data_IF_858885956222
#
_entry.id   IF_858885956222
#
_cell.length_a   1.000
_cell.length_b   1.000
_cell.length_c   1.000
_cell.angle_alpha   90.00
_cell.angle_beta   90.00
_cell.angle_gamma   90.00
#
_symmetry.space_group_name_H-M   'P 1'
#
loop_
_entity.id
_entity.type
_entity.pdbx_description
1 polymer ?
#
# COMPACT_ATOMS: atom_id res chain seq x y z
N UNK A 1 -10.73 -7.82 -4.07
CA UNK A 1 -9.55 -8.69 -3.14
C UNK A 1 -8.57 -7.81 -4.39
N UNK A 2 -7.44 -7.90 -3.46
CA UNK A 2 -6.13 -6.91 -4.57
C UNK A 2 -6.27 -6.19 -5.32
N UNK A 3 -5.36 -6.09 -5.98
CA UNK A 3 -4.07 -7.31 -6.15
C UNK A 3 -2.97 -6.91 -5.75
N UNK A 4 -2.17 -8.34 -5.88
CA UNK A 4 -0.83 -8.07 -5.12
C UNK A 4 -0.51 -9.24 -3.81
N UNK A 5 0.13 -8.95 -3.05
CA UNK A 5 0.24 -10.16 -1.98
C UNK A 5 -1.08 -9.53 -0.59
N UNK A 6 -0.95 -10.28 -0.35
CA UNK A 6 -1.55 -10.55 1.56
C UNK A 6 -0.26 -10.72 2.70
N UNK A 7 -0.55 -10.42 3.93
CA UNK A 7 0.33 -10.16 4.93
C UNK A 7 -0.41 -11.46 5.95
N UNK A 8 0.88 -12.17 6.46
CA UNK A 8 0.78 -12.95 7.68
C UNK A 8 1.25 -11.99 8.54
N UNK A 9 0.37 -11.71 9.71
CA UNK A 9 0.85 -10.83 11.03
C UNK A 9 1.32 -11.79 11.89
N UNK A 10 2.26 -10.85 12.80
CA UNK A 10 3.14 -11.77 13.92
C UNK A 10 2.41 -12.53 14.92
N UNK A 11 1.29 -12.30 15.28
CA UNK A 11 -0.42 -13.09 15.67
C UNK A 11 -0.20 -14.18 15.24
N UNK A 12 -0.05 -14.51 13.61
CA UNK A 12 -0.30 -15.73 12.82
C UNK A 12 -1.70 -15.40 12.06
N UNK A 13 -2.53 -14.62 12.36
CA UNK A 13 -3.58 -14.26 11.74
C UNK A 13 -3.38 -13.63 10.13
N UNK A 14 -4.13 -14.11 8.63
CA UNK A 14 -3.84 -13.81 8.05
C UNK A 14 -4.64 -12.59 7.29
N UNK A 15 -4.16 -11.95 6.60
CA UNK A 15 -5.19 -10.69 6.08
C UNK A 15 -4.62 -10.19 4.38
N UNK A 16 -5.93 -10.39 4.12
CA UNK A 16 -6.19 -9.72 2.27
C UNK A 16 -6.57 -8.83 2.55
N UNK A 17 -6.47 -7.72 1.44
CA UNK A 17 -6.40 -6.58 1.49
C UNK A 17 -7.54 -6.30 0.15
N UNK A 18 -8.67 -5.60 -0.28
CA UNK A 18 -9.72 -5.86 -0.96
C UNK A 18 -10.56 -4.37 -1.18
N UNK A 19 -10.93 -4.47 -2.00
CA UNK A 19 -12.36 -2.74 -2.48
C UNK A 19 -13.50 -3.64 -2.41
N UNK A 20 -14.29 -2.60 -2.01
CA UNK A 20 -16.10 -3.17 -3.00
C UNK A 20 -16.32 -1.65 -3.13
N UNK A 21 -17.67 -1.94 -4.02
CA UNK A 21 -18.34 -0.79 -4.83
C UNK A 21 -19.60 -0.94 -3.45
N UNK A 22 -19.78 0.04 -2.32
CA UNK A 22 -20.72 -0.40 -0.77
C UNK A 22 -22.23 0.30 -1.76
N UNK A 23 -23.51 -0.04 -1.59
CA UNK A 23 -24.55 0.83 -1.86
C UNK A 23 -24.91 1.57 -0.22
N UNK A 24 -24.84 2.94 -0.32
CA UNK A 24 -24.78 3.80 -0.07
C UNK A 24 -26.36 3.75 0.86
N UNK A 25 -27.48 3.57 -0.54
CA UNK A 25 -29.09 4.17 -0.04
C UNK A 25 -29.49 3.14 -1.32
N UNK A 26 -31.09 2.95 -1.07
CA UNK A 26 -31.25 2.34 -1.94
C UNK A 26 -32.79 3.10 -1.44
N UNK A 27 -33.55 4.23 -2.34
CA UNK A 27 -34.89 4.78 -1.44
C UNK A 27 -36.02 3.24 -2.02
N UNK A 28 -36.40 2.51 -0.92
CA UNK A 28 -37.59 1.88 -1.14
C UNK A 28 -38.75 2.57 -1.63
N UNK A 29 -39.24 3.33 -2.71
CA UNK A 29 -39.95 4.35 -3.13
C UNK A 29 -40.78 3.58 -4.65
N UNK A 30 -42.20 4.08 -4.78
CA UNK A 30 -42.32 3.76 -6.57
C UNK A 30 -42.02 3.62 -7.41
N UNK A 31 -40.71 5.00 -7.17
CA UNK A 31 -39.43 5.30 -8.10
C UNK A 31 -38.31 4.58 -8.13
N UNK A 32 -37.95 3.62 -9.05
CA UNK A 32 -36.21 2.98 -8.99
C UNK A 32 -35.18 4.26 -9.58
N UNK A 33 -34.92 4.83 -8.30
CA UNK A 33 -33.77 6.08 -8.55
C UNK A 33 -32.12 5.32 -8.35
N UNK A 34 -31.38 5.42 -8.90
CA UNK A 34 -29.95 4.95 -9.28
C UNK A 34 -29.55 4.42 -8.16
N UNK A 35 -28.59 3.20 -7.41
CA UNK A 35 -28.32 2.90 -6.52
C UNK A 35 -26.89 4.24 -6.38
N UNK A 36 -26.73 4.97 -4.98
CA UNK A 36 -25.22 5.52 -5.04
C UNK A 36 -24.06 4.71 -4.59
N UNK A 37 -23.71 4.05 -5.20
CA UNK A 37 -22.45 3.40 -4.36
C UNK A 37 -21.35 4.22 -4.58
N UNK A 38 -20.73 3.84 -3.28
CA UNK A 38 -19.71 4.26 -3.24
C UNK A 38 -17.86 3.15 -2.74
N UNK A 39 -16.87 3.56 -3.66
CA UNK A 39 -15.95 2.40 -3.44
C UNK A 39 -14.93 2.50 -1.97
N UNK A 40 -14.96 1.60 -1.56
CA UNK A 40 -14.53 1.23 -0.05
C UNK A 40 -12.98 -0.11 0.04
N UNK A 41 -11.78 0.46 0.47
CA UNK A 41 -11.17 -0.42 0.60
C UNK A 41 -11.81 -1.28 2.02
N UNK A 42 -10.79 -2.88 2.40
CA UNK A 42 -11.38 -3.22 3.50
C UNK A 42 -10.01 -4.12 3.72
N UNK A 43 -10.05 -5.14 4.44
CA UNK A 43 -9.62 -6.29 4.30
C UNK A 43 -10.04 -7.22 4.83
N UNK A 44 -10.04 -8.83 4.17
CA UNK A 44 -10.40 -10.51 5.12
C UNK A 44 -9.38 -10.83 5.62
N UNK A 45 -9.89 -11.47 6.60
CA UNK A 45 -8.45 -11.67 7.97
C UNK A 45 -9.36 -13.39 8.00
N UNK A 46 -8.05 -14.18 8.45
CA UNK A 46 -8.53 -15.08 8.93
C UNK A 46 -7.61 -15.42 10.07
N UNK A 47 -8.03 -16.46 11.66
CA UNK A 47 -7.17 -16.72 12.52
C UNK A 47 -6.97 -18.07 12.59
N UNK A 48 -7.53 -18.80 11.48
CA UNK A 48 -7.44 -20.43 11.62
C UNK A 48 -6.96 -20.89 10.44
N UNK A 49 -6.03 -20.17 10.24
CA UNK A 49 -5.11 -21.08 8.94
C UNK A 49 -5.29 -20.67 7.51
N UNK A 50 -6.67 -19.90 7.51
CA UNK A 50 -7.41 -19.80 6.08
C UNK A 50 -8.67 -20.35 5.62
N UNK A 51 -9.07 -21.43 7.15
CA UNK A 51 -10.19 -22.23 7.11
C UNK A 51 -11.45 -21.68 7.37
N UNK A 52 -11.55 -20.17 7.80
CA UNK A 52 -12.69 -19.62 7.71
C UNK A 52 -12.17 -17.99 7.83
N UNK A 53 -12.92 -17.31 7.14
CA UNK A 53 -12.78 -15.84 6.37
C UNK A 53 -14.24 -14.48 7.13
N UNK A 54 -13.01 -13.39 7.75
CA UNK A 54 -13.99 -12.52 8.61
C UNK A 54 -13.53 -11.39 7.48
N UNK A 55 -14.82 -10.15 7.30
CA UNK A 55 -14.80 -8.91 6.52
C UNK A 55 -14.63 -8.09 7.72
N UNK A 56 -13.35 -7.31 7.74
CA UNK A 56 -13.08 -5.96 8.22
C UNK A 56 -14.10 -5.04 7.82
N UNK A 57 -13.94 -4.06 8.58
CA UNK A 57 -14.51 -2.30 8.38
C UNK A 57 -14.34 -2.22 6.85
N UNK A 58 -15.15 -0.95 6.49
CA UNK A 58 -14.88 -0.01 5.16
C UNK A 58 -13.92 0.90 5.71
N UNK A 59 -13.15 0.81 5.29
CA UNK A 59 -12.40 2.40 5.20
C UNK A 59 -13.36 3.60 5.27
N UNK A 60 -13.71 3.99 5.97
CA UNK A 60 -14.79 5.56 6.43
C UNK A 60 -14.08 6.57 5.79
N UNK A 61 -15.32 7.72 5.71
CA UNK A 61 -14.37 9.02 5.74
C UNK A 61 -14.37 9.24 4.04
N UNK A 62 -13.69 8.74 3.10
CA UNK A 62 -13.68 9.29 1.78
C UNK A 62 -13.49 8.00 1.00
N UNK A 63 -13.88 8.23 -0.41
CA UNK A 63 -13.88 6.86 -1.11
C UNK A 63 -11.89 6.03 -1.46
N UNK A 64 -12.51 5.44 -1.41
CA UNK A 64 -10.74 4.29 -1.80
C UNK A 64 -11.02 2.98 -2.00
N UNK A 65 -9.64 2.76 -2.73
CA UNK A 65 -9.94 1.54 -4.03
C UNK A 65 -8.67 -0.02 -3.40
N UNK A 66 -8.46 -0.07 -4.53
CA UNK A 66 -7.18 -0.70 -4.42
C UNK A 66 -6.33 -0.33 -3.49
N UNK A 67 -6.06 -1.24 -2.27
CA UNK A 67 -4.99 -0.87 -1.39
C UNK A 67 -4.10 -2.36 -0.81
N UNK A 68 -3.29 -2.04 -0.13
CA UNK A 68 -2.34 -2.96 0.46
C UNK A 68 -2.04 -2.86 2.03
N UNK A 69 -1.20 -3.63 2.43
CA UNK A 69 -1.75 -3.40 3.77
C UNK A 69 0.25 -4.05 4.34
N UNK A 70 0.41 -3.29 5.48
CA UNK A 70 2.30 -4.04 6.46
C UNK A 70 1.85 -3.72 7.36
N UNK A 71 2.17 -4.79 8.38
CA UNK A 71 2.38 -4.89 9.60
C UNK A 71 3.47 -3.78 10.66
N UNK A 72 3.12 -2.58 11.03
CA UNK A 72 4.27 -2.29 11.63
C UNK A 72 4.71 -2.94 13.41
N UNK A 73 5.73 -3.05 13.32
CA UNK A 73 5.94 -3.35 14.70
C UNK A 73 6.43 -1.91 15.76
N UNK A 74 5.62 -2.11 16.45
CA UNK A 74 5.91 -0.81 17.87
C UNK A 74 6.32 -1.37 19.11
N UNK A 75 6.70 -0.47 19.82
CA UNK A 75 7.25 -0.61 21.16
C UNK A 75 5.70 -0.71 22.06
N UNK A 76 4.81 -0.92 22.13
CA UNK A 76 3.93 -1.34 23.07
C UNK A 76 2.62 -2.32 22.04
N UNK A 77 2.31 -2.06 20.82
CA UNK A 77 1.49 -2.88 20.03
C UNK A 77 1.76 -2.79 18.99
N UNK A 78 1.82 -3.89 17.95
CA UNK A 78 2.15 -3.74 16.37
C UNK A 78 0.46 -3.30 15.46
N UNK A 79 0.86 -2.09 14.66
CA UNK A 79 -0.05 -1.36 13.91
C UNK A 79 -0.16 -1.99 12.54
N UNK A 80 -1.18 -2.20 11.69
CA UNK A 80 -1.78 -2.39 10.41
C UNK A 80 -1.55 -1.08 10.07
N UNK A 81 -0.63 -0.94 8.98
CA UNK A 81 -0.89 0.11 7.86
C UNK A 81 -1.24 -0.26 6.55
N UNK A 82 -2.56 0.70 6.31
CA UNK A 82 -3.07 0.50 4.98
C UNK A 82 -2.54 1.65 3.72
N UNK A 83 -2.27 1.65 2.78
CA UNK A 83 -2.27 2.43 1.78
C UNK A 83 -3.08 2.26 0.62
N UNK A 84 -3.63 3.01 0.39
CA UNK A 84 -5.45 2.84 -0.28
C UNK A 84 -5.19 3.97 -1.63
N UNK A 85 -5.65 3.41 -2.92
CA UNK A 85 -5.59 4.40 -3.61
C UNK A 85 -7.15 5.57 -3.63
N UNK A 86 -6.82 6.57 -4.40
CA UNK A 86 -7.68 7.56 -3.68
C UNK A 86 -7.35 8.80 -5.01
N UNK A 87 -8.62 9.39 -4.64
CA UNK A 87 -9.25 10.05 -6.24
C UNK A 87 -9.06 11.46 -6.21
N UNK A 88 -8.13 12.07 -5.07
CA UNK A 88 -7.02 13.16 -4.37
C UNK A 88 -5.60 13.56 -5.11
N UNK A 89 -5.70 12.48 -5.86
CA UNK A 89 -3.89 13.31 -5.91
C UNK A 89 -2.85 12.40 -5.35
N UNK A 90 -2.92 12.04 -4.48
CA UNK A 90 -2.61 11.39 -3.34
C UNK A 90 -2.83 10.10 -2.67
N UNK A 91 -1.93 9.10 -2.04
CA UNK A 91 -2.61 8.03 -1.49
C UNK A 91 -3.45 8.28 0.03
N UNK A 92 -4.10 7.67 0.41
CA UNK A 92 -4.90 7.49 1.50
C UNK A 92 -4.70 6.71 2.32
N UNK A 93 -4.13 7.43 3.51
CA UNK A 93 -3.69 6.15 4.44
C UNK A 93 -4.29 6.13 5.70
N UNK A 94 -4.55 4.77 6.21
CA UNK A 94 -5.37 4.13 7.59
C UNK A 94 -4.29 3.43 8.37
N UNK A 95 -4.17 3.76 10.19
CA UNK A 95 -4.25 2.22 10.84
C UNK A 95 -4.92 2.06 10.97
N UNK A 96 -4.53 0.61 11.74
CA UNK A 96 -5.53 -0.13 12.23
C UNK A 96 -4.36 -0.49 13.72
N UNK A 97 -5.11 -0.29 15.03
CA UNK A 97 -4.77 -1.03 16.41
C UNK A 97 -5.47 -1.93 16.50
N UNK A 98 -6.49 -3.01 15.57
CA UNK A 98 -6.84 -4.18 16.19
C UNK A 98 -6.68 -4.95 15.04
N UNK A 99 -5.91 -5.33 14.00
CA UNK A 99 -5.50 -5.98 13.62
C UNK A 99 -6.42 -6.41 12.00
N UNK A 100 -6.59 -5.47 11.72
CA UNK A 100 -7.57 -4.70 10.72
C UNK A 100 -8.73 -5.12 10.80
N UNK A 101 -9.27 -5.12 11.77
CA UNK A 101 -10.89 -5.32 11.98
C UNK A 101 -11.31 -4.06 11.67
N UNK A 102 -10.69 -2.29 12.61
CA UNK A 102 -11.47 -1.52 11.98
C UNK A 102 -10.19 -0.48 11.58
N UNK A 103 -9.96 0.21 10.72
CA UNK A 103 -9.07 1.55 10.22
C UNK A 103 -10.14 2.48 11.08
N UNK A 104 -8.92 3.32 11.24
CA UNK A 104 -9.02 4.81 11.84
C UNK A 104 -9.52 5.50 10.63
N UNK A 105 -9.39 7.04 10.62
CA UNK A 105 -10.09 7.45 9.67
C UNK A 105 -8.42 7.60 8.45
N UNK A 106 -9.54 7.48 7.37
CA UNK A 106 -7.96 7.72 6.69
C UNK A 106 -7.42 9.34 6.42
N UNK A 107 -6.18 9.20 6.23
CA UNK A 107 -5.24 11.14 6.44
C UNK A 107 -4.61 10.71 4.82
N UNK A 108 -4.44 11.72 4.51
CA UNK A 108 -4.05 12.07 2.86
C UNK A 108 -2.67 12.04 2.99
N UNK A 109 -1.69 11.60 2.41
CA UNK A 109 -0.55 11.31 2.41
C UNK A 109 0.29 11.50 1.22
N UNK A 110 0.88 13.11 1.19
CA UNK A 110 0.90 13.63 0.87
C UNK A 110 2.72 13.75 -0.04
N UNK A 111 3.43 12.96 0.44
CA UNK A 111 4.42 12.45 0.21
C UNK A 111 4.19 11.35 -1.12
N UNK A 112 3.19 10.47 -0.65
CA UNK A 112 2.72 9.73 -1.97
C UNK A 112 1.71 9.98 -3.00
N UNK A 113 2.31 10.60 -4.16
CA UNK A 113 1.02 11.39 -5.05
C UNK A 113 0.83 10.37 -6.28
N UNK A 114 0.04 10.59 -6.47
CA UNK A 114 -1.11 9.79 -7.61
C UNK A 114 -1.71 10.50 -8.91
N UNK A 115 -1.67 9.68 -9.89
CA UNK A 115 -1.97 10.31 -11.18
C UNK A 115 -3.34 10.69 -11.23
N UNK A 116 -4.13 11.51 -12.11
CA UNK A 116 -5.36 11.62 -12.13
C UNK A 116 -6.16 10.60 -11.98
N UNK A 117 -6.33 9.42 -13.04
CA UNK A 117 -6.91 8.27 -12.93
C UNK A 117 -6.26 7.39 -11.96
N UNK A 118 -5.56 7.35 -10.98
CA UNK A 118 -4.82 6.76 -10.52
C UNK A 118 -3.92 5.44 -10.22
N UNK A 119 -3.21 4.85 -8.95
CA UNK A 119 -2.76 3.73 -9.67
C UNK A 119 -2.30 2.48 -8.30
N UNK A 120 -2.52 1.38 -8.86
CA UNK A 120 -1.98 0.82 -7.66
C UNK A 120 -0.96 0.59 -7.28
N UNK A 121 -0.60 0.49 -6.02
CA UNK A 121 1.25 0.52 -5.43
C UNK A 121 0.79 -0.26 -4.43
N UNK A 122 2.49 -0.83 -4.45
CA UNK A 122 2.92 -1.94 -2.90
C UNK A 122 3.60 -1.05 -1.90
N UNK A 123 2.93 -2.04 -0.57
CA UNK A 123 3.51 -1.57 0.76
C UNK A 123 4.06 -2.59 1.24
N UNK A 124 5.09 -2.76 1.81
CA UNK A 124 5.80 -4.25 2.75
C UNK A 124 6.39 -3.00 4.22
N UNK A 125 6.59 -4.27 4.83
CA UNK A 125 7.43 -3.56 6.25
C UNK A 125 8.50 -4.61 6.35
N UNK A 126 10.01 -4.25 6.92
CA UNK A 126 10.91 -4.39 6.81
C UNK A 126 12.15 -4.19 8.46
N UNK A 127 12.62 -5.13 8.72
CA UNK A 127 13.45 -4.56 10.01
C UNK A 127 13.92 -3.31 9.74
N UNK A 128 14.23 -2.33 10.39
CA UNK A 128 14.74 -1.18 10.41
C UNK A 128 16.59 -1.80 10.71
N UNK A 129 17.54 -0.89 10.03
CA UNK A 129 19.02 -1.45 10.04
C UNK A 129 19.14 -0.67 11.28
N UNK A 130 20.19 -1.65 11.85
CA UNK A 130 20.85 -2.06 13.42
C UNK A 130 21.37 -0.46 13.79
N UNK A 131 21.38 0.41 12.93
CA UNK A 131 21.97 1.88 13.63
C UNK A 131 20.96 2.44 13.50
N UNK A 132 18.98 2.25 13.42
CA UNK A 132 18.17 3.00 13.23
C UNK A 132 17.58 3.04 14.56
N UNK A 133 17.77 3.74 15.61
CA UNK A 133 17.45 3.75 16.87
C UNK A 133 16.08 4.25 17.11
N UNK A 134 15.28 5.01 16.43
CA UNK A 134 14.05 5.46 16.25
C UNK A 134 12.60 4.73 15.87
N UNK A 135 12.39 3.61 14.92
CA UNK A 135 11.62 2.42 15.04
C UNK A 135 12.33 1.32 14.60
N UNK A 136 11.92 0.30 15.47
CA UNK A 136 11.87 -1.32 15.37
C UNK A 136 11.87 -1.43 13.32
N UNK A 137 10.79 -0.68 12.63
CA UNK A 137 10.45 -1.58 11.41
C UNK A 137 9.95 -0.53 10.60
N UNK A 138 10.49 -0.54 9.06
CA UNK A 138 10.58 0.42 8.24
C UNK A 138 9.41 0.36 7.41
N UNK A 139 9.06 1.05 6.62
CA UNK A 139 8.06 0.92 5.25
C UNK A 139 9.23 1.13 4.28
N UNK A 140 8.75 0.42 3.01
CA UNK A 140 9.05 0.42 1.63
C UNK A 140 7.72 0.29 0.78
N UNK A 141 7.36 1.01 -0.41
CA UNK A 141 6.60 1.59 -0.99
C UNK A 141 7.23 1.30 -2.39
N UNK A 142 5.91 1.16 -3.38
CA UNK A 142 6.17 1.08 -5.00
C UNK A 142 5.20 1.51 -5.66
N UNK A 143 5.62 2.80 -6.66
CA UNK A 143 4.24 3.19 -7.26
C UNK A 143 4.94 4.30 -8.24
N UNK A 144 4.16 4.13 -9.14
CA UNK A 144 4.48 5.39 -10.20
C UNK A 144 5.24 6.59 -9.59
N UNK A 145 6.05 7.86 -9.96
CA UNK A 145 6.44 8.56 -8.84
C UNK A 145 5.55 10.22 -10.20
N UNK A 146 5.56 10.07 -11.29
CA UNK A 146 4.51 11.27 -11.94
C UNK A 146 2.87 11.25 -11.75
N UNK A 147 2.96 12.57 -11.22
CA UNK A 147 2.11 12.96 -10.76
C UNK A 147 0.29 12.86 -11.94
N UNK A 148 0.70 12.86 -13.08
CA UNK A 148 -0.05 13.31 -14.49
C UNK A 148 -0.05 11.85 -14.92
N UNK A 149 0.60 11.10 -15.01
CA UNK A 149 1.37 10.15 -15.75
C UNK A 149 1.37 8.31 -15.32
N UNK A 150 1.36 7.62 -15.57
CA UNK A 150 1.73 5.87 -14.67
C UNK A 150 2.90 6.21 -15.38
N UNK A 151 3.73 6.36 -14.98
CA UNK A 151 5.66 6.70 -15.47
C UNK A 151 6.25 6.74 -14.13
N UNK A 152 7.82 6.30 -14.65
CA UNK A 152 8.58 6.48 -13.40
C UNK A 152 8.61 5.52 -12.42
N UNK A 153 8.64 4.19 -12.05
CA UNK A 153 8.32 3.08 -11.04
C UNK A 153 9.14 3.70 -9.78
N UNK A 154 8.78 4.47 -8.75
CA UNK A 154 9.93 4.82 -7.81
C UNK A 154 9.49 3.95 -6.44
N UNK A 155 10.50 3.68 -5.47
CA UNK A 155 10.98 2.99 -4.66
C UNK A 155 11.01 4.50 -3.36
N UNK A 156 9.90 3.96 -2.81
CA UNK A 156 9.87 4.83 -1.41
C UNK A 156 9.99 4.29 -0.37
N UNK A 157 10.96 4.75 0.82
CA UNK A 157 11.31 4.86 2.26
C UNK A 157 11.09 5.37 3.21
N UNK A 158 9.96 4.83 4.27
CA UNK A 158 9.66 5.62 5.54
C UNK A 158 10.34 4.89 6.58
N UNK A 159 11.18 5.54 7.35
CA UNK A 159 12.13 5.15 8.34
C UNK A 159 11.02 5.28 9.47
N UNK A 160 9.99 6.52 9.70
CA UNK A 160 9.41 6.54 10.55
C UNK A 160 7.65 6.74 10.28
N UNK A 161 7.03 5.26 10.02
CA UNK A 161 5.83 4.81 9.70
C UNK A 161 4.69 5.48 9.87
N UNK A 162 4.68 6.01 11.29
CA UNK A 162 4.00 6.74 11.79
C UNK A 162 3.64 8.06 11.48
N UNK A 163 4.54 8.47 11.15
CA UNK A 163 4.93 10.32 9.91
C UNK A 163 4.69 9.69 8.56
N UNK A 164 3.48 10.43 8.17
CA UNK A 164 3.30 10.21 6.93
C UNK A 164 4.01 11.68 6.22
N UNK A 165 4.74 12.44 6.56
CA UNK A 165 5.96 12.94 5.77
C UNK A 165 7.02 12.46 6.47
N UNK A 166 7.38 11.45 6.62
CA UNK A 166 8.23 10.48 6.92
C UNK A 166 9.24 9.96 5.68
N UNK A 167 8.13 9.85 4.68
CA UNK A 167 8.98 9.72 3.42
C UNK A 167 9.65 10.11 2.57
N UNK A 168 10.89 9.34 2.46
CA UNK A 168 12.09 9.67 1.93
C UNK A 168 11.67 9.94 0.01
N UNK A 169 12.09 11.16 -0.60
CA UNK A 169 12.55 11.28 -2.19
C UNK A 169 12.74 9.83 -2.52
N UNK A 170 11.91 9.52 -3.63
CA UNK A 170 12.00 8.16 -4.72
C UNK A 170 13.18 7.85 -5.23
N UNK A 171 13.63 6.84 -5.17
CA UNK A 171 14.64 6.28 -6.48
C UNK A 171 13.26 5.67 -7.15
N UNK A 172 14.16 6.41 -8.49
CA UNK A 172 13.11 5.34 -10.06
C UNK A 172 13.90 4.23 -9.87
N UNK A 173 13.40 3.35 -10.07
CA UNK A 173 13.49 1.63 -10.23
C UNK A 173 13.56 1.11 -11.64
N UNK A 174 12.61 2.04 -12.44
CA UNK A 174 12.45 2.17 -13.79
C UNK A 174 12.02 3.54 -14.36
N UNK A 175 12.62 3.88 -15.35
CA UNK A 175 12.14 4.60 -16.31
C UNK A 175 11.36 4.63 -17.00
N UNK A 176 10.41 5.79 -17.41
CA UNK A 176 9.44 5.60 -18.70
C UNK A 176 7.96 5.09 -18.23
N UNK A 177 7.09 4.14 -19.08
CA UNK A 177 5.91 3.66 -18.57
C UNK A 177 6.24 2.72 -17.94
N UNK A 178 5.03 3.03 -16.62
CA UNK A 178 5.20 1.69 -15.47
C UNK A 178 3.89 1.84 -14.76
N UNK A 179 3.63 0.54 -14.34
CA UNK A 179 1.93 0.74 -14.03
C UNK A 179 1.71 -0.11 -12.36
N UNK A 180 1.44 -1.03 -12.13
CA UNK A 180 1.34 -1.66 -10.98
C UNK A 180 2.02 -2.55 -10.41
N UNK A 181 2.99 -2.76 -9.19
CA UNK A 181 3.70 -3.30 -8.90
C UNK A 181 3.52 -4.56 -7.50
N UNK A 182 4.26 -5.23 -7.44
CA UNK A 182 3.94 -5.52 -5.99
C UNK A 182 5.55 -6.08 -5.55
N UNK A 183 5.40 -5.34 -3.57
CA UNK A 183 6.70 -6.13 -3.20
C UNK A 183 6.85 -7.04 -2.47
N UNK A 184 7.99 -7.65 -2.51
CA UNK A 184 8.94 -9.30 -2.05
C UNK A 184 9.94 -8.17 -0.63
N UNK A 185 9.91 -8.93 0.35
CA UNK A 185 11.16 -8.65 1.56
C UNK A 185 12.01 -10.22 1.48
N UNK A 186 13.05 -10.30 1.01
CA UNK A 186 13.88 -11.24 0.67
C UNK A 186 14.90 -11.72 1.58
N UNK A 187 15.11 -12.80 1.84
CA UNK A 187 16.67 -13.22 2.88
C UNK A 187 17.81 -11.92 2.80
N UNK A 188 18.32 -11.91 3.55
CA UNK A 188 19.99 -11.22 3.46
C UNK A 188 19.60 -9.94 3.10
N UNK A 189 18.60 -9.52 3.38
CA UNK A 189 18.28 -7.75 2.85
C UNK A 189 18.45 -7.30 1.51
N UNK A 190 17.62 -8.79 1.05
CA UNK A 190 17.49 -8.16 -0.64
C UNK A 190 16.11 -7.76 -0.59
N UNK A 191 15.47 -6.78 -1.69
CA UNK A 191 13.95 -6.86 -2.11
C UNK A 191 13.90 -6.97 -3.42
N UNK A 192 12.90 -7.94 -3.73
CA UNK A 192 11.73 -7.86 -4.98
C UNK A 192 10.96 -7.08 -5.48
N UNK A 193 10.98 -6.46 -6.47
CA UNK A 193 9.84 -6.24 -7.09
C UNK A 193 9.38 -6.71 -8.58
N UNK A 194 8.17 -6.49 -8.35
CA UNK A 194 7.11 -7.55 -9.52
C UNK A 194 6.58 -5.62 -10.43
N UNK A 195 6.62 -5.89 -11.63
CA UNK A 195 6.20 -4.79 -11.91
C UNK A 195 5.55 -4.76 -13.72
N UNK A 196 4.45 -3.55 -13.77
CA UNK A 196 4.03 -3.75 -15.13
C UNK A 196 5.24 -2.68 -15.86
N UNK A 197 5.39 -2.48 -17.01
CA UNK A 197 6.18 -2.03 -17.86
C UNK A 197 6.13 -1.74 -19.14
N UNK A 198 6.91 -1.04 -19.82
CA UNK A 198 7.16 -1.00 -21.69
C UNK A 198 8.03 0.11 -22.02
N UNK A 199 7.82 -0.11 -23.29
CA UNK A 199 7.97 0.90 -24.20
C UNK A 199 6.96 2.12 -24.19
N UNK A 200 6.19 1.90 -24.64
CA UNK A 200 5.24 3.22 -25.45
C UNK A 200 3.99 2.95 -23.66
N UNK A 201 3.54 1.25 -23.48
CA UNK A 201 3.02 1.47 -22.56
C UNK A 201 3.12 0.56 -21.22
N UNK A 202 2.49 0.65 -19.91
CA UNK A 202 2.72 -0.35 -19.09
C UNK A 202 2.13 -1.54 -18.92
N UNK A 203 1.28 -1.54 -20.00
CA UNK A 203 0.86 -3.00 -20.16
C UNK A 203 1.51 -4.05 -21.22
N UNK A 204 2.71 -3.58 -21.58
CA UNK A 204 3.44 -4.75 -22.54
C UNK A 204 4.19 -5.43 -21.80
N UNK A 205 4.90 -5.56 -20.89
CA UNK A 205 5.61 -6.07 -19.52
C UNK A 205 5.65 -6.30 -18.25
N UNK A 206 5.67 -7.18 -17.97
CA UNK A 206 5.70 -7.57 -16.18
C UNK A 206 7.22 -8.00 -16.41
N UNK A 207 8.14 -6.73 -15.49
CA UNK A 207 9.46 -7.14 -15.16
C UNK A 207 9.72 -7.43 -13.66
N UNK A 208 10.69 -8.06 -13.50
CA UNK A 208 11.40 -8.65 -12.20
C UNK A 208 12.41 -7.91 -11.81
N UNK A 209 12.63 -7.37 -10.40
CA UNK A 209 13.84 -6.60 -10.43
C UNK A 209 14.09 -7.17 -8.49
N UNK A 210 15.39 -7.17 -8.36
CA UNK A 210 16.22 -7.47 -7.67
C UNK A 210 16.96 -6.35 -6.86
N UNK A 211 17.01 -5.63 -5.68
CA UNK A 211 17.86 -4.85 -5.12
C UNK A 211 17.90 -4.93 -3.53
N UNK A 212 18.95 -4.30 -3.43
CA UNK A 212 19.02 -3.79 -2.23
C UNK A 212 18.87 -2.51 -1.64
N UNK A 213 19.07 -1.92 -0.10
CA UNK A 213 18.97 -0.48 0.01
C UNK A 213 19.87 -0.46 0.66
N UNK A 214 20.66 0.71 -0.29
CA UNK A 214 22.07 1.22 0.37
C UNK A 214 21.02 2.90 1.54
N UNK A 215 21.48 2.35 2.46
CA UNK A 215 20.78 3.24 3.81
C UNK A 215 22.32 4.35 4.42
N UNK A 216 23.23 3.77 3.77
CA UNK A 216 24.57 4.57 4.48
C UNK A 216 24.99 6.04 3.87
N UNK A 217 24.33 6.62 3.01
CA UNK A 217 24.08 7.85 2.63
C UNK A 217 23.01 8.46 2.99
N UNK A 218 23.01 9.85 3.13
CA UNK A 218 22.52 10.65 3.85
C UNK A 218 21.77 11.08 2.07
N UNK A 219 20.10 10.97 1.58
CA UNK A 219 19.52 11.29 0.69
C UNK A 219 19.83 10.34 -0.45
N UNK A 220 20.38 9.08 -0.60
CA UNK A 220 19.78 8.63 -2.06
C UNK A 220 19.95 7.02 -1.97
N UNK A 221 18.73 6.35 -2.06
CA UNK A 221 19.05 4.82 -2.12
C UNK A 221 19.62 4.83 -3.29
N UNK A 222 20.39 3.42 -3.54
CA UNK A 222 20.88 2.83 -4.40
C UNK A 222 20.83 1.67 -4.04
N UNK A 223 20.41 0.56 -5.28
CA UNK A 223 20.68 -0.61 -5.67
C UNK A 223 21.95 -0.97 -6.42
N UNK A 224 22.13 -1.55 -5.30
CA UNK A 224 23.61 -2.82 -6.14
C UNK A 224 23.08 -3.62 -6.77
#
# INVERSE_FOLDING_TARGET
>A
VGPGHGVQLDSGRLVVPAYTYYVHGCLRGAVRLPCFTRQHSLVFYSDDGGRRWHKGALLGGERTGECQVAEIRGAQQPLLYCSARAPRGCRAVALSTDRGLRFQRPVRCQALGEPPRGCQGSVVSFAAPARAAEAPTWLLYSHPTDRHRRRDLGLYVNPSPLDGAGWRRPWVLQAGPAGYSDLAVCPGGVFGCLFECGASSACEEIAFCLFTLDLSGDRTLKAS
#
